data_IF_205042299521
#
_entry.id   IF_205042299521
#
_cell.length_a   1.000
_cell.length_b   1.000
_cell.length_c   1.000
_cell.angle_alpha   90.00
_cell.angle_beta   90.00
_cell.angle_gamma   90.00
#
_symmetry.space_group_name_H-M   'P 1'
#
loop_
_entity.id
_entity.type
_entity.pdbx_description
1 polymer ?
#
# COMPACT_ATOMS: atom_id res chain seq x y z
N UNK A 1 -13.07 1.46 3.41
CA UNK A 1 -12.76 2.88 3.90
C UNK A 1 -11.32 2.91 4.41
N UNK A 2 -10.79 3.75 3.82
CA UNK A 2 -9.83 3.84 4.78
C UNK A 2 -9.39 4.72 6.43
N UNK A 3 -9.30 4.14 7.23
CA UNK A 3 -9.13 5.14 8.85
C UNK A 3 -8.27 5.77 8.20
N UNK A 4 -7.35 6.40 7.83
CA UNK A 4 -6.30 8.07 7.67
C UNK A 4 -7.10 8.81 6.85
N UNK A 5 -8.31 8.13 5.82
CA UNK A 5 -9.08 9.19 4.99
C UNK A 5 -10.09 9.57 5.49
N UNK A 6 -10.68 8.93 6.42
CA UNK A 6 -11.80 9.16 7.69
C UNK A 6 -11.13 10.06 8.42
N UNK A 7 -10.26 9.73 9.41
CA UNK A 7 -9.82 10.61 10.53
C UNK A 7 -9.10 11.80 10.38
N UNK A 8 -8.14 11.74 9.25
CA UNK A 8 -7.50 12.51 9.13
C UNK A 8 -7.88 13.88 8.26
N UNK A 9 -9.07 13.36 7.77
CA UNK A 9 -9.82 14.43 6.62
C UNK A 9 -10.31 15.61 7.91
N UNK A 10 -10.91 14.96 8.88
CA UNK A 10 -11.09 16.28 9.99
C UNK A 10 -10.27 16.72 10.23
N UNK A 11 -9.36 16.25 11.08
CA UNK A 11 -7.89 16.72 12.13
C UNK A 11 -6.94 17.66 10.96
N UNK A 12 -6.33 16.54 9.98
CA UNK A 12 -5.31 17.20 9.55
C UNK A 12 -5.13 16.86 8.34
N UNK A 13 -5.90 17.84 7.47
CA UNK A 13 -6.34 17.55 5.78
C UNK A 13 -4.89 17.01 5.09
N UNK A 14 -3.98 17.85 5.68
CA UNK A 14 -2.55 17.44 4.75
C UNK A 14 -1.82 16.57 5.05
N UNK A 15 -2.55 15.43 5.64
CA UNK A 15 -2.06 13.72 5.49
C UNK A 15 -2.69 13.40 3.93
N UNK A 16 -3.79 13.90 3.72
CA UNK A 16 -4.63 12.95 2.62
C UNK A 16 -4.79 14.21 1.43
N UNK A 17 -4.85 15.26 1.31
CA UNK A 17 -5.08 16.32 0.35
C UNK A 17 -4.39 16.23 -0.77
N UNK A 18 -3.26 14.93 -1.06
CA UNK A 18 -2.10 15.36 -1.91
C UNK A 18 -2.57 13.66 -2.78
N UNK A 19 -3.66 13.30 -1.82
CA UNK A 19 -3.79 11.36 -2.56
C UNK A 19 -4.41 11.59 -3.91
N UNK A 20 -5.22 12.56 -4.52
CA UNK A 20 -6.23 12.83 -5.48
C UNK A 20 -5.14 12.82 -6.78
N UNK A 21 -3.98 13.72 -6.30
CA UNK A 21 -2.55 13.93 -7.04
C UNK A 21 -1.78 12.76 -7.38
N UNK A 22 -1.71 12.22 -6.23
CA UNK A 22 -0.96 10.65 -6.29
C UNK A 22 -2.04 9.43 -7.48
N UNK A 23 -3.33 9.77 -7.32
CA UNK A 23 -4.55 8.72 -7.75
C UNK A 23 -4.13 8.97 -9.22
N UNK A 24 -3.86 10.37 -9.64
CA UNK A 24 -3.63 10.88 -11.24
C UNK A 24 -2.46 10.29 -11.47
N UNK A 25 -1.16 10.60 -10.84
CA UNK A 25 0.28 10.23 -11.22
C UNK A 25 -0.10 8.65 -11.29
N UNK A 26 -0.63 8.14 -10.55
CA UNK A 26 -0.69 6.08 -10.82
C UNK A 26 -0.98 5.92 -12.48
N UNK A 27 -2.47 7.04 -12.52
CA UNK A 27 -3.21 6.50 -14.08
C UNK A 27 -1.92 6.97 -15.39
N UNK A 28 -1.50 8.64 -14.84
CA UNK A 28 -0.07 9.13 -15.54
C UNK A 28 1.12 7.98 -15.78
N UNK A 29 1.21 7.16 -14.97
CA UNK A 29 1.92 5.81 -15.32
C UNK A 29 1.59 5.27 -16.36
N UNK A 30 0.58 4.82 -16.22
CA UNK A 30 -0.30 3.88 -17.19
C UNK A 30 0.08 4.27 -18.40
N UNK A 31 -0.92 5.30 -18.82
CA UNK A 31 -0.41 6.27 -20.05
C UNK A 31 0.85 6.29 -20.52
N UNK A 32 2.40 6.80 -19.67
CA UNK A 32 3.55 6.39 -19.84
C UNK A 32 3.80 5.16 -20.54
N UNK A 33 3.16 4.14 -20.09
CA UNK A 33 4.00 2.64 -20.22
C UNK A 33 2.54 2.38 -21.51
N UNK A 34 1.18 2.92 -21.75
CA UNK A 34 0.87 2.17 -23.13
C UNK A 34 0.88 2.92 -23.95
N UNK A 35 1.40 4.46 -23.69
CA UNK A 35 0.76 5.38 -24.92
C UNK A 35 2.57 6.27 -25.19
N UNK A 36 3.55 5.93 -24.18
CA UNK A 36 4.89 7.08 -23.95
C UNK A 36 4.74 8.31 -23.88
N UNK A 37 3.26 8.82 -23.20
CA UNK A 37 3.00 10.16 -22.96
C UNK A 37 3.08 10.25 -21.47
N UNK A 38 4.37 11.07 -21.37
CA UNK A 38 4.84 11.29 -19.97
C UNK A 38 3.86 12.63 -19.15
N UNK A 39 3.14 13.30 -20.18
CA UNK A 39 2.83 14.97 -19.66
C UNK A 39 1.57 14.84 -18.38
N UNK A 40 0.61 13.44 -18.03
CA UNK A 40 -0.05 13.95 -17.14
C UNK A 40 1.01 13.21 -15.52
N UNK A 41 1.94 12.31 -15.85
CA UNK A 41 2.19 12.06 -14.87
C UNK A 41 3.32 12.90 -14.21
N UNK A 42 3.95 13.87 -15.13
CA UNK A 42 4.85 15.07 -14.52
C UNK A 42 3.82 16.23 -13.91
N UNK A 43 2.56 16.51 -14.51
CA UNK A 43 2.00 17.03 -13.96
C UNK A 43 1.53 16.77 -12.70
N UNK A 44 0.64 15.77 -12.46
CA UNK A 44 0.55 15.14 -11.17
C UNK A 44 1.56 14.91 -9.93
N UNK A 45 2.42 14.65 -10.70
CA UNK A 45 3.96 14.49 -9.83
C UNK A 45 4.09 15.90 -9.22
N UNK A 46 3.87 16.83 -9.71
CA UNK A 46 4.34 18.47 -9.60
C UNK A 46 3.63 18.67 -8.58
N UNK A 47 2.09 18.61 -9.00
CA UNK A 47 0.92 19.08 -7.93
C UNK A 47 0.77 17.95 -6.70
N UNK A 48 1.06 16.85 -6.53
CA UNK A 48 1.79 16.35 -5.50
C UNK A 48 2.30 16.47 -4.78
N UNK A 49 3.97 17.23 -5.18
CA UNK A 49 4.67 17.77 -4.15
C UNK A 49 4.31 19.18 -4.21
N UNK A 50 3.57 19.97 -4.75
CA UNK A 50 3.16 21.33 -4.57
C UNK A 50 1.92 21.30 -3.03
N UNK A 51 1.07 20.00 -3.31
CA UNK A 51 0.23 19.93 -2.43
C UNK A 51 1.04 19.42 -0.52
N UNK A 52 1.67 18.45 -0.86
CA UNK A 52 2.36 17.77 0.35
C UNK A 52 4.07 17.46 0.13
N UNK A 53 4.54 17.95 0.33
CA UNK A 53 6.39 18.20 0.45
C UNK A 53 6.77 16.45 1.06
N UNK A 54 5.97 16.40 2.34
CA UNK A 54 6.29 15.50 3.08
C UNK A 54 5.79 14.09 2.16
N UNK A 55 4.80 13.80 2.20
CA UNK A 55 4.49 13.04 1.53
C UNK A 55 4.52 12.49 0.06
N UNK A 56 4.60 13.53 -0.82
CA UNK A 56 5.46 13.11 -1.86
C UNK A 56 6.37 12.58 -1.64
N UNK A 57 7.48 12.46 -1.27
CA UNK A 57 8.60 11.39 -1.23
C UNK A 57 7.92 9.46 -1.29
N UNK A 58 7.34 9.44 -0.37
CA UNK A 58 6.44 8.56 -0.12
C UNK A 58 5.71 7.75 -1.25
N UNK A 59 4.69 8.96 -1.91
CA UNK A 59 4.21 8.84 -3.41
C UNK A 59 5.44 8.67 -4.30
N UNK A 60 6.13 9.25 -4.32
CA UNK A 60 7.27 8.75 -5.82
C UNK A 60 7.73 7.22 -5.04
N UNK A 61 8.33 6.84 -4.40
CA UNK A 61 8.65 5.16 -3.68
C UNK A 61 7.04 4.55 -4.27
N UNK A 62 6.19 4.79 -4.14
CA UNK A 62 4.63 4.16 -4.75
C UNK A 62 4.84 3.99 -6.01
N UNK A 63 4.56 4.88 -7.02
CA UNK A 63 5.28 5.36 -8.06
C UNK A 63 5.87 4.40 -8.62
N UNK A 64 7.73 4.48 -8.11
CA UNK A 64 8.24 3.55 -8.88
C UNK A 64 8.15 2.24 -8.44
N UNK A 65 7.32 1.29 -7.36
CA UNK A 65 7.24 0.21 -7.23
C UNK A 65 6.36 -0.25 -8.42
N UNK A 66 5.02 0.97 -8.78
CA UNK A 66 3.89 0.44 -9.70
C UNK A 66 4.83 1.01 -10.79
N UNK A 67 5.31 1.69 -11.06
CA UNK A 67 6.04 1.27 -12.04
C UNK A 67 6.97 0.01 -12.87
N UNK A 68 7.43 -0.28 -11.68
CA UNK A 68 8.14 -1.62 -11.45
C UNK A 68 7.51 -3.08 -11.98
N UNK A 69 5.67 -2.81 -11.48
CA UNK A 69 5.01 -3.38 -11.80
C UNK A 69 4.89 -3.34 -13.27
N UNK A 70 4.14 -2.39 -13.73
CA UNK A 70 4.00 -2.47 -14.93
C UNK A 70 4.85 -2.54 -16.25
N UNK A 71 5.79 -2.38 -15.64
CA UNK A 71 7.61 -2.64 -16.14
C UNK A 71 7.44 -3.93 -16.75
N UNK A 72 7.29 -5.42 -15.57
CA UNK A 72 7.51 -6.36 -15.71
C UNK A 72 6.51 -7.29 -16.14
N UNK A 73 5.04 -6.68 -15.99
CA UNK A 73 3.91 -6.96 -16.76
C UNK A 73 3.82 -6.67 -18.48
N UNK A 74 4.20 -5.71 -18.89
CA UNK A 74 4.59 -5.22 -20.36
C UNK A 74 5.40 -6.59 -20.83
N UNK A 75 6.49 -7.28 -20.21
CA UNK A 75 7.61 -7.81 -20.49
C UNK A 75 7.53 -9.24 -20.20
N UNK A 76 6.36 -9.52 -19.71
CA UNK A 76 5.73 -10.93 -19.63
C UNK A 76 6.51 -12.25 -20.62
N UNK A 77 6.77 -13.14 -20.62
CA UNK A 77 7.79 -13.59 -21.01
C UNK A 77 8.90 -13.53 -21.98
N UNK A 78 9.22 -12.27 -21.86
CA UNK A 78 10.59 -11.98 -22.39
C UNK A 78 11.95 -11.90 -21.65
N UNK A 79 13.25 -11.81 -21.69
CA UNK A 79 14.29 -12.05 -21.21
C UNK A 79 14.96 -10.13 -21.10
N UNK A 80 14.67 -10.06 -19.56
CA UNK A 80 15.03 -8.49 -19.30
C UNK A 80 16.62 -8.43 -19.17
N UNK A 81 17.28 -7.64 -20.18
CA UNK A 81 18.55 -7.50 -19.48
C UNK A 81 18.72 -6.47 -18.53
N UNK A 82 20.08 -6.21 -17.76
CA UNK A 82 20.48 -5.72 -16.98
C UNK A 82 20.29 -3.88 -17.51
N UNK A 83 21.54 -3.78 -18.71
CA UNK A 83 21.33 -2.45 -19.33
C UNK A 83 20.20 -2.28 -19.52
N UNK A 84 19.16 -2.53 -20.71
CA UNK A 84 17.49 -2.53 -20.92
C UNK A 84 17.00 -2.32 -19.43
N UNK A 85 17.05 -2.62 -18.53
CA UNK A 85 16.30 -2.61 -17.39
C UNK A 85 17.06 -1.24 -16.83
N UNK A 86 18.23 -0.89 -16.98
CA UNK A 86 18.60 0.64 -15.99
C UNK A 86 18.06 1.89 -17.12
N UNK A 87 18.31 1.38 -18.71
CA UNK A 87 17.82 2.80 -19.31
C UNK A 87 16.63 3.09 -19.44
N UNK A 88 15.77 2.31 -19.20
CA UNK A 88 13.76 2.02 -19.53
C UNK A 88 13.76 3.05 -18.05
N UNK A 89 14.46 1.99 -16.78
CA UNK A 89 13.99 2.75 -15.17
C UNK A 89 14.79 4.53 -15.94
N UNK A 90 15.69 4.38 -16.09
CA UNK A 90 16.31 6.10 -16.29
C UNK A 90 15.25 7.63 -17.13
N UNK A 91 14.79 6.87 -18.25
CA UNK A 91 13.79 7.46 -18.91
C UNK A 91 12.68 7.45 -17.79
N UNK A 92 11.84 6.44 -17.19
CA UNK A 92 10.72 6.54 -16.58
C UNK A 92 10.86 7.16 -15.84
N UNK A 93 11.77 7.34 -14.44
CA UNK A 93 12.40 8.74 -13.72
C UNK A 93 12.57 9.95 -14.17
N UNK A 94 12.44 10.13 -15.67
CA UNK A 94 12.77 11.81 -16.19
C UNK A 94 11.62 12.54 -15.79
N UNK A 95 10.28 11.95 -15.89
CA UNK A 95 8.98 12.89 -15.44
C UNK A 95 8.80 13.45 -14.36
N UNK A 96 9.63 12.72 -13.30
CA UNK A 96 9.59 12.53 -11.95
C UNK A 96 10.66 13.72 -11.17
N UNK A 97 11.80 13.52 -12.25
CA UNK A 97 13.22 15.00 -12.02
C UNK A 97 12.48 16.02 -12.38
N UNK A 98 12.02 16.14 -13.78
CA UNK A 98 10.99 16.96 -14.23
C UNK A 98 9.99 17.89 -13.13
N UNK A 99 9.32 16.97 -12.91
CA UNK A 99 8.47 17.30 -11.62
C UNK A 99 9.10 18.07 -10.63
N UNK A 100 10.03 17.63 -9.47
CA UNK A 100 11.00 18.02 -9.01
C UNK A 100 11.68 19.45 -9.20
N UNK A 101 12.16 19.53 -9.93
CA UNK A 101 12.85 20.65 -10.94
C UNK A 101 11.90 21.52 -11.01
N UNK A 102 10.97 21.63 -11.56
CA UNK A 102 9.75 22.10 -11.49
C UNK A 102 9.16 23.08 -10.21
N UNK A 103 9.05 21.88 -9.30
CA UNK A 103 8.66 22.46 -7.99
C UNK A 103 9.93 22.95 -6.84
N UNK A 104 11.15 23.26 -7.30
CA UNK A 104 12.40 23.90 -6.91
C UNK A 104 11.77 24.98 -6.22
N UNK A 105 11.11 26.09 -6.59
CA UNK A 105 11.12 27.31 -6.31
C UNK A 105 10.16 27.01 -4.98
N UNK A 106 9.48 25.94 -4.42
CA UNK A 106 8.68 25.77 -3.27
C UNK A 106 9.85 24.75 -1.90
N UNK A 107 10.56 23.32 -3.29
CA UNK A 107 11.47 22.60 -2.23
C UNK A 107 12.72 23.56 -1.50
N UNK A 108 13.10 24.22 -2.39
CA UNK A 108 14.31 24.75 -1.83
C UNK A 108 14.43 25.24 -0.69
N UNK A 109 13.70 26.46 -0.29
CA UNK A 109 12.78 27.14 0.77
C UNK A 109 12.54 26.26 1.71
N UNK A 110 11.96 25.37 1.79
CA UNK A 110 10.78 24.62 2.55
C UNK A 110 12.28 23.70 2.78
N UNK A 111 13.10 22.62 2.25
CA UNK A 111 14.31 21.87 2.48
C UNK A 111 15.45 23.11 3.78
N UNK A 112 15.43 24.13 3.45
CA UNK A 112 16.41 24.94 4.19
C UNK A 112 15.74 25.39 4.79
N UNK A 113 14.49 25.62 5.21
CA UNK A 113 13.65 25.99 6.67
C UNK A 113 13.87 24.70 7.33
N UNK A 114 13.25 24.01 6.87
CA UNK A 114 13.32 22.45 8.17
C UNK A 114 14.74 22.01 8.27
N UNK A 115 15.83 22.48 7.44
CA UNK A 115 17.55 22.07 7.91
C UNK A 115 18.07 23.37 9.43
N UNK A 116 16.74 24.35 9.34
CA UNK A 116 17.11 25.02 10.57
C UNK A 116 16.33 25.23 11.76
N UNK A 117 15.28 24.35 11.56
CA UNK A 117 14.31 24.10 12.53
C UNK A 117 14.31 23.10 13.18
N UNK A 118 15.01 22.01 12.54
CA UNK A 118 14.38 20.41 13.07
C UNK A 118 15.54 20.32 14.31
N UNK A 119 14.67 19.81 15.66
CA UNK A 119 15.44 18.97 16.30
C UNK A 119 16.28 17.75 15.82
N UNK A 120 17.34 17.22 17.13
CA UNK A 120 17.75 16.43 16.65
C UNK A 120 16.99 14.97 16.91
N UNK A 121 17.20 13.97 16.04
CA UNK A 121 16.03 12.88 15.80
C UNK A 121 16.60 11.96 17.17
N UNK A 122 15.63 11.13 17.02
CA UNK A 122 16.24 10.04 18.40
C UNK A 122 17.46 9.11 17.64
N UNK A 123 17.97 8.92 18.75
CA UNK A 123 19.22 8.23 18.45
C UNK A 123 18.68 6.44 18.21
N UNK A 124 18.32 6.51 16.98
CA UNK A 124 17.50 4.56 16.79
C UNK A 124 19.40 4.07 16.56
N UNK A 125 19.39 2.72 16.98
CA UNK A 125 20.21 2.01 16.94
C UNK A 125 20.16 1.25 15.46
N UNK A 126 20.88 1.34 14.49
CA UNK A 126 21.02 0.54 13.18
C UNK A 126 20.57 -0.96 13.36
N UNK A 127 20.51 -1.68 14.39
CA UNK A 127 20.54 -2.95 14.02
C UNK A 127 18.36 -2.80 14.09
N UNK A 128 18.20 -1.71 15.07
CA UNK A 128 16.59 -1.79 15.23
C UNK A 128 16.34 -1.48 13.84
N UNK A 129 16.86 -0.96 12.82
CA UNK A 129 16.36 -0.34 11.39
C UNK A 129 16.02 -1.23 10.37
N UNK A 130 16.82 -2.72 10.76
CA UNK A 130 16.48 -3.80 9.90
C UNK A 130 16.06 -4.79 10.13
N UNK A 131 15.74 -5.13 11.88
CA UNK A 131 14.78 -5.93 12.46
C UNK A 131 13.40 -5.97 11.67
N UNK A 132 12.74 -6.61 11.37
CA UNK A 132 11.71 -6.43 10.49
C UNK A 132 10.44 -6.06 11.61
N UNK A 133 9.56 -5.19 11.75
CA UNK A 133 8.59 -4.91 12.25
C UNK A 133 6.92 -5.30 11.63
N UNK A 134 6.33 -6.00 12.09
CA UNK A 134 5.45 -6.52 12.12
C UNK A 134 4.26 -6.20 12.97
N UNK A 135 3.59 -5.02 12.77
CA UNK A 135 2.96 -4.59 13.56
C UNK A 135 1.01 -4.97 12.86
N UNK A 136 0.05 -5.33 13.48
CA UNK A 136 -1.59 -5.27 12.98
C UNK A 136 -1.53 -4.31 13.06
N UNK A 137 -1.34 -3.10 13.90
CA UNK A 137 -1.57 -1.99 13.99
C UNK A 137 -1.44 -0.79 12.58
N UNK A 138 -0.44 -1.34 12.02
CA UNK A 138 -0.22 -0.59 10.94
C UNK A 138 -0.61 -0.69 9.40
N UNK A 139 -1.30 -2.07 9.53
CA UNK A 139 -2.35 -2.21 8.63
C UNK A 139 -3.83 -1.89 8.44
N UNK A 140 -4.37 -2.45 9.93
CA UNK A 140 -5.29 -2.39 9.98
C UNK A 140 -6.26 -1.06 11.27
N UNK A 141 -7.11 -0.80 11.08
CA UNK A 141 -7.55 0.70 11.94
C UNK A 141 -7.00 1.71 12.24
N UNK A 142 -6.15 1.70 11.30
CA UNK A 142 -4.98 2.69 12.52
C UNK A 142 -5.23 4.15 11.86
N UNK A 143 -5.74 5.17 12.06
CA UNK A 143 -5.48 6.59 11.79
C UNK A 143 -4.42 6.95 11.33
N UNK A 144 -3.12 6.62 11.88
CA UNK A 144 -1.69 7.53 11.62
C UNK A 144 -0.72 5.97 10.96
N UNK A 145 -1.26 5.10 10.26
CA UNK A 145 -0.82 3.50 9.65
C UNK A 145 -1.74 3.75 7.83
N UNK A 146 -1.82 2.57 7.63
CA UNK A 146 -2.39 2.04 6.19
C UNK A 146 -3.79 2.41 6.81
N UNK A 147 -4.46 1.59 7.63
CA UNK A 147 -5.68 1.83 8.20
C UNK A 147 -7.24 0.91 7.56
N UNK A 148 -6.37 -0.10 6.84
CA UNK A 148 -7.53 -0.72 6.01
C UNK A 148 -7.89 -1.94 6.83
N UNK A 149 -8.70 -3.02 6.76
CA UNK A 149 -8.76 -3.84 7.28
C UNK A 149 -8.19 -5.05 6.65
N UNK A 150 -8.40 -6.37 8.18
CA UNK A 150 -7.51 -7.26 7.96
C UNK A 150 -7.35 -8.03 7.01
N UNK A 151 -8.27 -7.97 5.65
CA UNK A 151 -7.97 -8.18 4.20
C UNK A 151 -6.95 -7.96 3.56
N UNK A 152 -6.53 -6.80 3.86
CA UNK A 152 -5.16 -6.74 3.45
C UNK A 152 -3.80 -7.47 3.69
N UNK A 153 -4.34 -7.97 4.99
CA UNK A 153 -2.92 -8.86 5.29
C UNK A 153 -3.10 -9.98 4.69
N UNK A 154 -4.18 -10.53 4.36
CA UNK A 154 -4.70 -11.62 3.68
C UNK A 154 -4.21 -11.30 2.15
N UNK A 155 -3.97 -10.43 1.46
CA UNK A 155 -3.67 -9.61 0.37
C UNK A 155 -2.67 -9.53 0.09
N UNK A 156 -1.93 -9.57 0.94
CA UNK A 156 -0.12 -9.41 0.85
C UNK A 156 0.18 -10.88 1.20
N UNK A 157 -0.53 -11.86 2.02
CA UNK A 157 0.10 -13.02 2.15
C UNK A 157 -0.38 -14.07 0.50
N UNK A 158 -1.24 -13.73 0.42
CA UNK A 158 -2.12 -14.29 -1.47
C UNK A 158 -0.67 -13.62 -2.01
N UNK A 159 -0.50 -12.48 -2.56
CA UNK A 159 0.30 -12.09 -3.35
C UNK A 159 1.64 -12.06 -3.04
N UNK A 160 2.45 -12.57 -2.07
CA UNK A 160 3.44 -13.75 -2.37
C UNK A 160 3.36 -14.57 -2.74
N UNK A 161 2.31 -15.62 -2.73
CA UNK A 161 2.41 -17.04 -3.60
C UNK A 161 1.96 -16.79 -4.62
N UNK A 162 1.37 -15.42 -5.52
CA UNK A 162 1.39 -15.14 -7.13
C UNK A 162 2.22 -16.28 -7.85
N UNK A 163 2.00 -17.07 -8.81
CA UNK A 163 2.55 -17.25 -9.92
C UNK A 163 3.51 -16.15 -11.06
N UNK A 164 2.81 -15.38 -11.24
CA UNK A 164 3.44 -14.17 -12.18
C UNK A 164 3.78 -13.26 -11.50
N UNK A 165 5.26 -13.28 -11.98
CA UNK A 165 6.38 -12.35 -11.57
C UNK A 165 6.20 -11.03 -11.34
N UNK A 166 5.17 -10.11 -12.25
CA UNK A 166 4.81 -8.85 -11.87
C UNK A 166 4.07 -8.32 -10.81
N UNK A 167 2.97 -9.77 -10.79
CA UNK A 167 1.91 -9.47 -9.32
C UNK A 167 2.86 -9.84 -7.94
N UNK A 168 3.82 -10.65 -7.95
CA UNK A 168 4.78 -10.61 -6.95
C UNK A 168 5.93 -9.84 -6.55
N UNK A 169 6.36 -9.01 -7.28
CA UNK A 169 7.30 -7.75 -7.47
C UNK A 169 6.51 -6.69 -6.97
N UNK A 170 5.40 -6.52 -7.31
CA UNK A 170 4.30 -5.27 -6.47
C UNK A 170 4.17 -5.62 -5.46
N UNK A 171 4.28 -6.90 -4.85
CA UNK A 171 3.55 -7.17 -3.51
C UNK A 171 4.81 -7.65 -2.62
N UNK A 172 5.85 -7.90 -3.25
CA UNK A 172 7.42 -8.15 -2.10
C UNK A 172 7.71 -6.69 -2.14
N UNK A 173 7.34 -6.09 -2.83
CA UNK A 173 7.92 -4.09 -2.86
C UNK A 173 7.30 -3.67 -1.81
N UNK A 174 5.68 -3.98 -1.60
CA UNK A 174 5.10 -3.17 -0.51
C UNK A 174 5.53 -4.02 0.58
N UNK A 175 5.65 -5.40 0.75
CA UNK A 175 5.73 -6.07 2.18
C UNK A 175 7.04 -5.15 2.51
N UNK A 176 8.29 -5.17 1.93
CA UNK A 176 9.55 -4.68 2.06
C UNK A 176 9.44 -3.52 2.86
N UNK A 177 9.09 -2.47 1.49
CA UNK A 177 9.01 -1.28 2.65
C UNK A 177 7.67 -1.15 3.59
N UNK A 178 6.92 -2.03 3.94
CA UNK A 178 5.99 -2.16 5.15
C UNK A 178 6.22 -2.51 6.32
N UNK A 179 7.47 -3.81 6.05
CA UNK A 179 8.18 -4.58 7.06
C UNK A 179 9.31 -3.77 7.98
N UNK A 180 10.37 -3.24 6.84
CA UNK A 180 10.95 -2.89 7.21
C UNK A 180 11.91 -1.30 7.87
N UNK A 181 11.68 -0.95 9.38
CA UNK A 181 11.85 0.28 9.51
C UNK A 181 12.49 1.25 8.83
N UNK A 182 13.45 0.76 8.18
CA UNK A 182 14.39 1.59 7.13
C UNK A 182 13.97 2.84 6.75
N UNK A 183 12.47 2.42 6.09
CA UNK A 183 12.02 2.66 5.28
C UNK A 183 11.08 3.76 5.18
N UNK A 184 10.27 3.46 6.99
CA UNK A 184 9.72 4.53 7.59
C UNK A 184 10.69 5.39 8.32
N UNK A 185 12.31 5.16 8.27
CA UNK A 185 13.36 6.40 9.21
C UNK A 185 13.39 7.31 8.21
N UNK A 186 13.96 6.93 6.82
CA UNK A 186 13.80 7.15 5.42
C UNK A 186 12.92 8.08 4.85
N UNK A 187 11.84 7.90 4.82
CA UNK A 187 10.57 8.56 4.57
C UNK A 187 10.21 9.35 5.43
N UNK A 188 10.63 9.88 7.28
CA UNK A 188 10.66 10.59 8.13
C UNK A 188 12.04 11.93 7.75
N UNK A 189 12.64 11.60 6.76
CA UNK A 189 14.00 12.09 6.40
C UNK A 189 15.27 11.89 7.48
N UNK A 190 15.23 10.26 8.10
CA UNK A 190 15.97 9.84 9.18
C UNK A 190 16.22 10.28 10.56
N UNK A 191 14.70 10.80 10.73
CA UNK A 191 14.92 11.47 12.08
C UNK A 191 13.93 10.80 13.24
N UNK A 192 13.21 9.73 12.81
CA UNK A 192 12.46 8.97 13.73
C UNK A 192 11.33 7.60 13.24
N UNK A 193 11.03 6.59 13.78
CA UNK A 193 10.35 5.57 12.87
C UNK A 193 8.60 6.30 13.46
N UNK A 194 7.92 6.19 12.09
CA UNK A 194 6.69 6.58 12.25
C UNK A 194 5.80 5.81 10.97
N UNK A 195 4.30 5.44 11.41
CA UNK A 195 3.60 4.89 10.70
C UNK A 195 2.68 5.64 9.80
N UNK A 196 2.58 6.70 9.98
CA UNK A 196 1.86 7.84 8.94
C UNK A 196 2.64 7.88 7.88
N UNK A 197 3.67 8.24 7.37
CA UNK A 197 5.16 7.60 6.12
C UNK A 197 4.18 6.82 5.14
N UNK A 198 3.50 5.76 5.53
CA UNK A 198 2.73 4.70 4.59
C UNK A 198 1.75 4.45 4.34
N UNK A 199 0.83 5.91 4.20
CA UNK A 199 -0.68 6.36 3.88
C UNK A 199 -0.36 6.65 2.67
N UNK A 200 0.59 7.14 1.51
CA UNK A 200 0.37 7.15 0.39
C UNK A 200 0.87 5.68 -0.24
N UNK A 201 1.09 4.16 0.18
CA UNK A 201 0.90 3.19 -0.08
C UNK A 201 -0.56 3.00 -0.33
N UNK A 202 -1.51 3.62 0.24
CA UNK A 202 -2.99 3.09 0.50
C UNK A 202 -3.63 2.27 -1.19
N UNK A 203 -3.19 3.71 -2.22
CA UNK A 203 -4.02 3.05 -3.45
C UNK A 203 -3.49 2.04 -4.22
N UNK A 204 -1.75 1.51 -3.65
CA UNK A 204 -1.23 0.43 -4.40
C UNK A 204 -1.92 -0.67 -3.79
N UNK A 205 -2.31 -0.83 -2.20
CA UNK A 205 -2.73 -1.87 -1.17
C UNK A 205 -4.56 -1.78 -2.09
N UNK A 206 -5.13 -0.86 -2.49
CA UNK A 206 -6.48 -1.16 -3.03
C UNK A 206 -6.50 -1.67 -4.18
N UNK A 207 -5.19 -1.22 -4.94
CA UNK A 207 -4.81 -2.25 -6.70
C UNK A 207 -4.70 -3.61 -5.55
N UNK A 208 -3.91 -3.84 -5.12
CA UNK A 208 -3.47 -5.44 -4.42
C UNK A 208 -5.19 -5.87 -4.29
N UNK A 209 -5.59 -5.49 -3.48
CA UNK A 209 -7.03 -5.84 -3.30
C UNK A 209 -7.57 -6.22 -4.40
N UNK A 210 -7.37 -5.30 -5.29
CA UNK A 210 -8.89 -5.73 -6.54
C UNK A 210 -8.41 -6.34 -7.47
N UNK A 211 -6.85 -6.57 -7.54
CA UNK A 211 -6.22 -7.80 -8.09
C UNK A 211 -6.72 -9.37 -7.63
N UNK A 212 -6.87 -9.36 -5.84
CA UNK A 212 -7.36 -10.37 -5.23
C UNK A 212 -8.65 -10.83 -5.62
N UNK A 213 -9.59 -9.63 -5.60
CA UNK A 213 -10.83 -9.96 -5.69
C UNK A 213 -11.07 -9.75 -7.72
N UNK A 214 -10.84 -9.68 -8.33
CA UNK A 214 -10.48 -9.95 -10.00
C UNK A 214 -9.92 -11.53 -10.01
N UNK A 215 -8.75 -12.14 -9.36
CA UNK A 215 -8.47 -13.66 -9.03
C UNK A 215 -9.70 -14.63 -8.73
N UNK A 216 -9.74 -13.97 -7.49
CA UNK A 216 -11.05 -14.50 -7.16
C UNK A 216 -12.25 -14.72 -7.81
N UNK A 217 -12.98 -13.59 -8.25
CA UNK A 217 -14.37 -13.57 -9.64
C UNK A 217 -13.36 -14.87 -10.81
N UNK A 218 -12.39 -14.45 -10.93
CA UNK A 218 -12.53 -15.27 -12.58
C UNK A 218 -11.53 -16.72 -12.12
N UNK A 219 -12.34 -17.81 -10.74
CA UNK A 219 -11.79 -18.88 -10.27
C UNK A 219 -10.57 -19.11 -10.19
N UNK A 220 -9.30 -18.21 -10.37
CA UNK A 220 -8.17 -18.36 -10.67
C UNK A 220 -7.28 -19.11 -9.27
N UNK A 221 -8.03 -18.91 -8.16
CA UNK A 221 -7.89 -19.42 -6.65
C UNK A 221 -8.38 -20.68 -6.39
N UNK A 222 -7.91 -22.20 -5.83
CA UNK A 222 -8.24 -23.35 -5.50
C UNK A 222 -8.88 -22.47 -4.16
N UNK A 223 -10.37 -23.08 -3.62
CA UNK A 223 -10.13 -23.36 -2.51
C UNK A 223 -9.20 -23.34 -1.11
N UNK A 224 -7.98 -24.09 -1.13
CA UNK A 224 -7.16 -24.16 -0.04
C UNK A 224 -6.22 -22.95 -0.71
N UNK A 225 -5.85 -22.66 -1.34
CA UNK A 225 -4.99 -21.57 -1.66
C UNK A 225 -5.57 -20.34 -0.77
N UNK A 226 -6.81 -20.23 -1.28
CA UNK A 226 -7.85 -18.98 -0.61
C UNK A 226 -7.83 -19.14 0.74
N UNK A 227 -8.38 -20.09 1.30
CA UNK A 227 -8.48 -20.56 2.52
C UNK A 227 -7.13 -20.27 3.81
N UNK A 228 -5.64 -20.78 2.99
CA UNK A 228 -4.48 -20.89 3.55
C UNK A 228 -4.35 -19.24 4.43
N UNK A 229 -4.54 -17.92 3.79
CA UNK A 229 -4.17 -17.08 3.68
C UNK A 229 -5.00 -15.91 4.93
N UNK A 230 -6.45 -16.68 4.97
CA UNK A 230 -6.51 -16.36 6.08
C UNK A 230 -6.92 -16.56 7.11
N UNK A 231 -6.49 -18.22 7.12
CA UNK A 231 -5.96 -19.02 8.73
C UNK A 231 -4.89 -18.13 9.30
N UNK A 232 -3.72 -17.95 8.61
CA UNK A 232 -2.73 -17.23 9.02
C UNK A 232 -2.42 -16.01 9.64
N UNK A 233 -3.70 -15.19 8.51
CA UNK A 233 -4.17 -13.67 8.85
C UNK A 233 -4.94 -14.08 10.71
N UNK A 234 -6.31 -14.98 10.69
CA UNK A 234 -6.50 -15.03 11.94
C UNK A 234 -5.84 -15.10 13.06
N UNK A 235 -4.50 -16.45 12.89
CA UNK A 235 -3.49 -16.92 13.60
C UNK A 235 -2.75 -15.55 14.30
N UNK A 236 -2.57 -14.52 13.45
CA UNK A 236 -1.23 -13.68 13.19
C UNK A 236 -2.51 -12.79 14.34
N UNK A 237 -3.12 -12.27 14.37
CA UNK A 237 -4.12 -11.49 14.96
C UNK A 237 -4.18 -11.71 16.15
N UNK A 238 -4.81 -13.12 15.96
CA UNK A 238 -4.46 -14.13 18.02
C UNK A 238 -3.24 -13.84 18.84
N UNK A 239 -1.99 -13.87 18.19
CA UNK A 239 -0.76 -14.06 18.26
C UNK A 239 -0.33 -12.62 18.52
N UNK A 240 -0.53 -11.46 18.00
CA UNK A 240 -0.29 -9.65 18.41
C UNK A 240 -1.21 -8.75 19.10
N UNK A 241 -2.03 -9.69 19.58
CA UNK A 241 -3.30 -9.26 20.45
C UNK A 241 -2.74 -8.55 21.67
N UNK A 242 -1.70 -8.87 22.77
CA UNK A 242 -0.86 -8.19 23.06
C UNK A 242 -0.43 -7.39 22.82
N UNK A 243 0.19 -7.04 21.56
CA UNK A 243 0.69 -6.14 21.12
C UNK A 243 -0.36 -4.43 21.26
N UNK A 244 -1.56 -4.42 21.40
CA UNK A 244 -3.14 -3.58 21.31
C UNK A 244 -2.91 -2.86 22.75
N UNK A 245 -2.51 -4.59 23.57
CA UNK A 245 -2.73 -4.19 25.01
C UNK A 245 -2.15 -3.08 25.65
N UNK A 246 -0.60 -3.79 25.16
CA UNK A 246 0.43 -2.51 25.75
C UNK A 246 0.60 -1.21 25.40
N UNK A 247 -0.28 -0.54 24.58
CA UNK A 247 -0.53 0.35 23.82
C UNK A 247 -1.45 1.15 24.41
N UNK A 248 -2.24 0.96 25.02
CA UNK A 248 -3.28 1.77 25.74
C UNK A 248 -4.68 1.43 24.15
N UNK A 249 -4.62 0.72 23.91
CA UNK A 249 -5.03 0.49 22.49
C UNK A 249 -6.92 0.08 23.60
N UNK A 250 -8.18 0.44 22.88
CA UNK A 250 -9.39 -0.36 23.42
C UNK A 250 -8.97 -1.99 23.28
N UNK A 251 -9.60 -2.35 24.73
CA UNK A 251 -8.93 -4.13 24.59
C UNK A 251 -9.80 -4.93 23.42
N UNK A 252 -11.10 -4.26 23.18
CA UNK A 252 -11.87 -4.36 21.81
C UNK A 252 -12.09 -4.77 20.31
N UNK A 253 -10.41 -3.36 20.20
CA UNK A 253 -9.87 -3.82 18.99
C UNK A 253 -9.10 -5.33 18.44
N UNK A 254 -8.88 -5.74 19.16
CA UNK A 254 -8.14 -7.04 18.57
C UNK A 254 -9.66 -8.10 18.29
N UNK A 255 -10.36 -7.84 19.43
CA UNK A 255 -11.53 -8.80 19.00
C UNK A 255 -12.58 -8.34 18.07
N UNK A 256 -12.37 -7.39 17.39
CA UNK A 256 -13.06 -6.86 16.40
C UNK A 256 -11.85 -7.14 14.92
N UNK A 257 -10.63 -7.06 15.00
CA UNK A 257 -9.90 -7.63 13.94
C UNK A 257 -9.99 -9.33 13.61
N UNK A 258 -9.80 -10.15 14.45
CA UNK A 258 -10.42 -11.38 14.76
C UNK A 258 -11.17 -12.00 14.57
N UNK A 259 -12.47 -11.21 14.53
CA UNK A 259 -14.56 -11.33 14.33
C UNK A 259 -13.89 -11.36 12.41
N UNK A 260 -13.49 -10.06 12.54
CA UNK A 260 -13.14 -9.53 10.92
C UNK A 260 -12.46 -11.15 9.85
N UNK A 261 -11.38 -11.41 10.76
CA UNK A 261 -10.71 -12.07 9.84
C UNK A 261 -11.22 -13.58 9.97
N UNK A 262 -12.25 -14.17 11.06
CA UNK A 262 -12.94 -15.31 10.82
C UNK A 262 -14.27 -14.99 10.21
N UNK A 263 -14.53 -13.54 9.94
CA UNK A 263 -16.37 -13.49 8.69
C UNK A 263 -15.43 -13.76 7.32
N UNK A 264 -13.82 -12.92 6.97
CA UNK A 264 -13.44 -13.44 5.91
C UNK A 264 -13.56 -14.53 5.41
N UNK A 265 -12.90 -15.36 6.27
CA UNK A 265 -12.93 -16.36 5.89
C UNK A 265 -14.21 -17.82 5.89
N UNK A 266 -15.26 -17.31 6.35
CA UNK A 266 -16.68 -18.07 6.08
C UNK A 266 -17.17 -17.66 4.98
N UNK A 267 -17.36 -16.02 4.62
CA UNK A 267 -17.69 -16.03 3.66
C UNK A 267 -16.89 -16.32 2.17
N UNK A 268 -15.68 -16.42 2.52
CA UNK A 268 -14.98 -17.38 1.20
C UNK A 268 -14.92 -18.67 1.37
N UNK A 269 -15.12 -19.51 2.52
CA UNK A 269 -15.68 -20.59 1.98
C UNK A 269 -17.08 -20.69 1.46
N UNK A 270 -18.36 -20.13 1.93
CA UNK A 270 -19.47 -19.37 1.64
C UNK A 270 -19.52 -19.78 -0.30
N UNK A 271 -18.78 -18.46 -0.22
CA UNK A 271 -18.33 -17.75 -1.73
C UNK A 271 -17.91 -19.42 -3.04
N UNK A 272 -16.69 -20.02 -1.81
CA UNK A 272 -16.47 -21.36 -2.67
C UNK A 272 -17.51 -21.91 -2.80
N UNK A 273 -18.47 -22.64 -1.47
CA UNK A 273 -19.84 -23.54 -1.49
C UNK A 273 -20.48 -22.95 -2.73
N UNK A 274 -21.26 -22.18 -2.80
CA UNK A 274 -22.14 -21.30 -3.73
C UNK A 274 -21.82 -20.97 -5.52
N UNK A 275 -20.65 -21.86 -5.47
CA UNK A 275 -20.10 -21.97 -6.75
C UNK A 275 -20.74 -22.61 -7.93
N UNK A 276 -21.57 -23.90 -7.85
CA UNK A 276 -22.22 -24.44 -8.54
C UNK A 276 -23.98 -24.16 -9.00
N UNK A 277 -24.29 -23.09 -8.35
CA UNK A 277 -25.70 -22.75 -8.94
C UNK A 277 -26.10 -21.25 -9.54
N UNK A 278 -25.62 -20.33 -9.45
CA UNK A 278 -25.90 -19.12 -9.13
C UNK A 278 -25.26 -17.93 -9.44
N UNK A 279 -25.39 -17.59 -10.39
CA UNK A 279 -23.97 -16.68 -11.56
C UNK A 279 -23.99 -15.34 -10.60
N UNK A 280 -25.39 -14.81 -10.57
CA UNK A 280 -25.70 -13.17 -9.97
C UNK A 280 -25.61 -13.22 -8.46
N UNK A 281 -25.90 -14.44 -7.48
CA UNK A 281 -25.55 -14.43 -5.99
C UNK A 281 -24.31 -14.49 -5.84
N UNK A 282 -23.17 -14.83 -6.90
CA UNK A 282 -22.04 -14.43 -6.69
C UNK A 282 -21.47 -13.50 -6.84
N UNK A 283 -21.72 -12.63 -7.73
CA UNK A 283 -21.73 -11.52 -7.60
C UNK A 283 -21.85 -10.48 -6.66
N UNK A 284 -23.70 -10.57 -6.13
CA UNK A 284 -23.47 -9.72 -5.17
C UNK A 284 -22.76 -10.64 -3.44
N UNK A 285 -22.37 -11.70 -3.57
CA UNK A 285 -21.49 -11.99 -2.32
C UNK A 285 -20.38 -10.83 -2.64
N UNK A 286 -19.52 -10.80 -3.54
CA UNK A 286 -18.16 -10.41 -3.40
C UNK A 286 -18.46 -8.54 -3.36
N UNK A 287 -19.60 -8.04 -3.65
CA UNK A 287 -19.98 -7.08 -3.48
C UNK A 287 -20.56 -6.73 -1.97
N UNK A 288 -21.09 -7.16 -1.14
CA UNK A 288 -21.44 -7.07 -0.36
C UNK A 288 -20.23 -7.80 0.98
N UNK A 289 -19.23 -8.65 0.45
CA UNK A 289 -18.24 -9.20 1.60
C UNK A 289 -17.16 -7.87 1.57
N UNK A 290 -17.01 -6.87 0.97
CA UNK A 290 -16.22 -5.12 2.12
C UNK A 290 -17.25 -4.93 2.17
N UNK A 291 -18.14 -4.81 1.72
CA UNK A 291 -19.49 -3.89 2.26
C UNK A 291 -19.99 -3.84 3.96
N UNK A 292 -20.40 -5.12 4.07
CA UNK A 292 -20.93 -5.55 5.13
C UNK A 292 -20.20 -5.83 6.66
N UNK A 293 -18.52 -5.50 6.00
CA UNK A 293 -17.30 -5.30 7.03
C UNK A 293 -17.12 -3.69 7.05
N UNK A 294 -17.47 -2.97 6.38
CA UNK A 294 -17.22 -1.46 6.30
C UNK A 294 -18.41 -0.75 7.37
N UNK A 295 -19.54 -1.51 7.74
CA UNK A 295 -20.73 -1.45 8.66
C UNK A 295 -21.05 -1.89 10.38
N UNK A 296 -19.88 -3.30 10.02
CA UNK A 296 -19.89 -3.22 11.38
C UNK A 296 -18.37 -2.73 12.39
#
# INVERSE_FOLDING_TARGET
LAGPMIGQYSGQIMFVDYMPFLCLALIGVDRYFEKEKSGLFTVSVFLMIMTSFYFSIGGMLVLVLYGLHRYFEQREGCRVTVRGFLVDGLCFVRPMILAVLMSSFFLVPTVLALAGGRSKGQNTSLTTLFVPQITVERFAYSIYGIGLTTLVITVLITGLLYRKVYERVLTYGCVIVLVIPVFAYLLNGGLYIRDKVFIPFLPLLCYLIAIYLEKCRKEKLSLIAGMVPYIITTVFVYIARNQFTSKGIEENVWKALLAESVLFLICYVLYCAVKSHCKETKEILMLALPSVLCLA
#
